data_IF_131153142402
#
_entry.id   IF_131153142402
#
_cell.length_a   1.000
_cell.length_b   1.000
_cell.length_c   1.000
_cell.angle_alpha   90.00
_cell.angle_beta   90.00
_cell.angle_gamma   90.00
#
_symmetry.space_group_name_H-M   'P 1'
#
loop_
_entity.id
_entity.type
_entity.pdbx_description
1 polymer ?
#
# COMPACT_ATOMS: atom_id res chain seq x y z
N UNK A 1 -3.11 9.41 22.20
CA UNK A 1 -2.80 7.47 21.79
C UNK A 1 -2.81 7.40 20.54
N UNK A 2 -1.35 6.87 20.42
CA UNK A 2 -0.91 6.73 18.86
C UNK A 2 -1.00 5.20 18.36
N UNK A 3 -0.77 5.37 17.16
CA UNK A 3 -1.58 4.37 16.22
C UNK A 3 -0.48 3.42 15.50
N UNK A 4 -0.42 2.57 14.96
CA UNK A 4 -0.10 2.25 13.49
C UNK A 4 -0.93 1.33 12.37
N UNK A 5 -1.11 2.11 11.51
CA UNK A 5 -1.47 1.62 10.31
C UNK A 5 -0.83 0.76 9.62
N UNK A 6 -1.02 0.09 9.08
CA UNK A 6 -0.38 -0.86 7.98
C UNK A 6 -1.29 -0.99 6.57
N UNK A 7 -0.68 0.05 5.33
CA UNK A 7 -1.25 -0.32 4.11
C UNK A 7 -0.15 -0.76 2.86
N UNK A 8 -1.19 -1.99 2.06
CA UNK A 8 -0.90 -2.71 0.95
C UNK A 8 -1.21 -2.29 -0.28
N UNK A 9 0.05 -2.28 -1.21
CA UNK A 9 -0.54 -1.73 -2.45
C UNK A 9 -0.39 -3.30 -3.32
N UNK A 10 -1.56 -3.48 -3.62
CA UNK A 10 -2.22 -5.06 -4.14
C UNK A 10 -2.47 -4.75 -5.54
N UNK A 11 -1.35 -4.96 -6.36
CA UNK A 11 -1.17 -4.55 -7.28
C UNK A 11 -0.98 -5.64 -8.35
N UNK A 12 -0.44 -7.06 -8.48
CA UNK A 12 0.11 -8.29 -8.80
C UNK A 12 1.26 -7.53 -10.62
N UNK A 13 0.40 -7.54 -11.49
CA UNK A 13 1.28 -7.18 -12.77
C UNK A 13 0.96 -5.97 -13.16
N UNK A 14 -0.21 -5.24 -12.79
CA UNK A 14 -0.42 -3.71 -12.65
C UNK A 14 0.80 -3.14 -12.48
N UNK A 15 1.18 -3.19 -11.44
CA UNK A 15 2.08 -2.24 -10.62
C UNK A 15 3.44 -2.02 -11.55
N UNK A 16 3.89 -2.77 -12.59
CA UNK A 16 4.72 -3.06 -13.70
C UNK A 16 4.45 -2.77 -14.85
N UNK A 17 3.29 -3.17 -14.79
CA UNK A 17 2.30 -2.85 -16.48
C UNK A 17 3.41 -1.96 -17.86
N UNK A 18 3.53 -0.30 -16.93
CA UNK A 18 4.14 0.67 -17.50
C UNK A 18 5.65 0.79 -17.86
N UNK A 19 6.10 -0.17 -17.14
CA UNK A 19 7.52 -0.36 -16.93
C UNK A 19 8.26 -0.54 -18.52
N UNK A 20 9.69 -0.44 -18.64
CA UNK A 20 9.86 -0.95 -19.82
C UNK A 20 10.42 -2.05 -19.82
N UNK A 21 10.67 -2.68 -18.52
CA UNK A 21 10.69 -4.52 -18.60
C UNK A 21 10.06 -4.84 -17.16
N UNK A 22 9.01 -5.89 -17.62
CA UNK A 22 8.54 -6.58 -16.07
C UNK A 22 9.25 -7.06 -15.33
N UNK A 23 9.69 -7.17 -13.98
CA UNK A 23 10.17 -7.78 -13.01
C UNK A 23 9.82 -9.32 -12.83
N UNK A 24 10.15 -10.50 -13.62
CA UNK A 24 8.94 -11.80 -14.29
C UNK A 24 9.32 -12.20 -12.76
N UNK A 25 10.48 -12.70 -12.09
CA UNK A 25 9.87 -12.97 -10.57
C UNK A 25 9.27 -12.51 -9.60
N UNK A 26 9.20 -11.03 -9.46
CA UNK A 26 7.94 -10.77 -8.53
C UNK A 26 7.10 -10.95 -8.77
N UNK A 27 6.56 -10.57 -10.41
CA UNK A 27 5.27 -10.92 -10.60
C UNK A 27 4.70 -12.06 -10.63
N UNK A 28 5.64 -12.97 -10.85
CA UNK A 28 5.16 -15.28 -10.65
C UNK A 28 5.22 -14.89 -9.32
N UNK A 29 5.66 -14.25 -8.28
CA UNK A 29 5.16 -14.73 -6.37
C UNK A 29 4.73 -13.62 -6.06
N UNK A 30 4.04 -13.10 -6.70
CA UNK A 30 3.01 -11.61 -6.67
C UNK A 30 2.18 -12.44 -5.63
N UNK A 31 1.39 -13.45 -6.30
CA UNK A 31 0.19 -14.10 -5.65
C UNK A 31 0.71 -15.01 -4.30
N UNK A 32 1.41 -15.93 -4.24
CA UNK A 32 2.49 -16.27 -3.03
C UNK A 32 2.81 -15.37 -1.64
N UNK A 33 3.26 -14.51 -2.44
CA UNK A 33 3.40 -12.88 -1.20
C UNK A 33 2.22 -12.85 -0.79
N UNK A 34 0.87 -12.63 -1.73
CA UNK A 34 -0.44 -12.09 -1.13
C UNK A 34 -0.97 -12.97 -0.29
N UNK A 35 -0.76 -14.25 -0.29
CA UNK A 35 -1.41 -15.19 0.62
C UNK A 35 -0.31 -15.28 2.22
N UNK A 36 1.00 -15.37 1.62
CA UNK A 36 1.88 -15.46 2.72
C UNK A 36 2.01 -14.05 3.42
N UNK A 37 1.70 -12.86 3.15
CA UNK A 37 1.45 -11.55 4.04
C UNK A 37 -0.03 -11.32 4.77
N UNK A 38 -0.59 -12.17 3.79
CA UNK A 38 -2.60 -12.34 5.04
C UNK A 38 -1.96 -12.87 5.88
N UNK A 39 -1.50 -14.67 6.12
CA UNK A 39 -1.37 -15.37 6.78
C UNK A 39 -0.66 -14.63 8.22
N UNK A 40 0.34 -14.00 8.05
CA UNK A 40 1.23 -13.31 8.48
C UNK A 40 0.43 -12.25 9.56
N UNK A 41 0.11 -11.25 8.87
CA UNK A 41 -1.28 -10.60 9.53
C UNK A 41 -2.20 -11.15 10.21
N UNK A 42 -3.26 -12.53 9.38
CA UNK A 42 -3.92 -12.92 10.45
C UNK A 42 -3.03 -14.02 11.62
N UNK A 43 -1.73 -14.39 11.90
CA UNK A 43 -1.07 -14.70 12.89
C UNK A 43 -1.57 -13.63 14.04
N UNK A 44 -0.07 -12.53 13.76
CA UNK A 44 -0.14 -11.57 14.50
C UNK A 44 -1.47 -10.26 14.78
N UNK A 45 -2.29 -10.44 14.05
CA UNK A 45 -3.92 -9.79 14.45
C UNK A 45 -4.03 -8.87 14.34
N UNK A 46 -3.41 -8.43 12.78
CA UNK A 46 -2.97 -7.30 12.29
C UNK A 46 -4.11 -6.58 11.25
N UNK A 47 -5.37 -6.01 11.13
CA UNK A 47 -6.10 -5.27 10.29
C UNK A 47 -5.06 -4.10 9.71
N UNK A 48 -4.83 -4.66 8.50
CA UNK A 48 -4.78 -3.90 7.36
C UNK A 48 -5.31 -3.09 6.37
N UNK A 49 -4.89 -2.02 5.80
CA UNK A 49 -6.01 -1.46 3.93
C UNK A 49 -5.16 -2.10 3.27
N UNK A 50 -5.70 -3.15 2.28
CA UNK A 50 -5.44 -2.96 1.34
C UNK A 50 -6.06 -2.82 0.42
N UNK A 51 -5.02 -1.65 -0.64
CA UNK A 51 -5.09 -0.40 -1.57
C UNK A 51 -5.40 -1.34 -3.18
N UNK A 52 -6.37 -2.35 -3.03
CA UNK A 52 -6.80 -3.11 -4.44
C UNK A 52 -6.80 -2.44 -6.01
N UNK A 53 -5.72 -2.42 -6.91
CA UNK A 53 -5.88 -2.37 -8.05
C UNK A 53 -7.29 -2.89 -8.50
N UNK A 54 -8.72 -2.07 -9.24
CA UNK A 54 -9.72 -2.08 -9.42
C UNK A 54 -9.54 -3.32 -10.39
N UNK A 55 -9.05 -3.74 -11.23
CA UNK A 55 -8.78 -4.76 -12.55
C UNK A 55 -8.63 -5.86 -11.81
N UNK A 56 -8.04 -6.61 -10.27
CA UNK A 56 -7.66 -7.37 -9.32
C UNK A 56 -9.31 -7.99 -9.67
N UNK A 57 -10.34 -7.12 -9.07
CA UNK A 57 -11.96 -7.54 -9.27
C UNK A 57 -12.70 -8.66 -9.98
N UNK A 58 -12.26 -8.21 -11.26
CA UNK A 58 -12.61 -9.18 -12.79
C UNK A 58 -11.86 -10.39 -12.66
N UNK A 59 -12.93 -11.51 -13.27
CA UNK A 59 -12.21 -12.97 -13.55
C UNK A 59 -12.10 -12.96 -15.25
N UNK A 60 -12.07 -12.01 -16.01
CA UNK A 60 -12.06 -11.27 -17.54
C UNK A 60 -12.02 -10.23 -17.94
N UNK A 61 -11.45 -9.76 -19.01
CA UNK A 61 -11.40 -8.46 -19.70
C UNK A 61 -11.75 -9.00 -21.03
N UNK A 62 -11.41 -8.44 -22.12
CA UNK A 62 -11.02 -8.54 -23.75
C UNK A 62 -9.79 -7.48 -23.65
N UNK A 63 -9.04 -7.32 -22.11
CA UNK A 63 -7.68 -6.41 -22.66
C UNK A 63 -7.85 -4.92 -23.59
N UNK A 64 -9.31 -5.13 -24.35
CA UNK A 64 -9.19 -3.58 -24.66
C UNK A 64 -9.37 -2.39 -24.30
N UNK A 65 -10.46 -2.49 -23.34
CA UNK A 65 -10.84 -1.35 -22.62
C UNK A 65 -11.24 -0.02 -23.40
N UNK A 66 -12.07 -0.52 -24.33
CA UNK A 66 -12.19 0.62 -25.48
C UNK A 66 -12.73 2.33 -25.31
N UNK A 67 -13.84 2.08 -24.02
CA UNK A 67 -14.63 2.85 -23.31
C UNK A 67 -14.35 3.51 -22.14
N UNK A 68 -12.94 3.17 -21.50
CA UNK A 68 -12.49 3.27 -20.71
C UNK A 68 -11.29 4.92 -20.73
N UNK A 69 -11.26 5.94 -20.66
CA UNK A 69 -10.41 6.81 -21.14
C UNK A 69 -9.06 6.84 -20.00
N UNK A 70 -8.21 6.70 -20.84
CA UNK A 70 -6.25 6.20 -19.97
C UNK A 70 -5.30 7.02 -20.96
N UNK A 71 -4.19 7.30 -20.48
CA UNK A 71 -3.12 7.66 -20.82
C UNK A 71 -2.87 6.99 -22.42
N UNK A 72 -2.46 7.45 -23.31
CA UNK A 72 -2.14 6.70 -24.70
C UNK A 72 -1.22 5.39 -24.07
N UNK A 73 -1.93 4.49 -24.98
CA UNK A 73 -1.25 2.95 -25.11
C UNK A 73 -1.37 1.87 -23.16
N UNK A 74 -2.18 2.82 -22.40
CA UNK A 74 -1.81 2.28 -21.29
C UNK A 74 -2.16 0.79 -20.82
N UNK A 75 -3.21 0.59 -21.42
CA UNK A 75 -3.88 -1.16 -21.40
C UNK A 75 -2.95 -2.24 -22.28
N UNK A 76 -2.20 -1.52 -23.13
CA UNK A 76 -0.98 -2.25 -24.32
C UNK A 76 -0.86 -3.59 -24.02
N UNK A 77 -0.10 -3.64 -22.54
CA UNK A 77 0.12 -5.36 -21.91
C UNK A 77 -0.81 -5.88 -21.25
N UNK A 78 -2.21 -5.72 -21.21
CA UNK A 78 -3.34 -6.19 -20.83
C UNK A 78 -3.34 -7.37 -21.44
N UNK A 79 -3.40 -8.57 -21.55
CA UNK A 79 -3.71 -9.81 -22.14
C UNK A 79 -4.82 -9.84 -22.73
N UNK A 80 -6.24 -9.22 -22.18
CA UNK A 80 -7.33 -9.89 -21.69
C UNK A 80 -7.41 -11.09 -21.26
N UNK A 81 -8.62 -11.78 -21.27
CA UNK A 81 -8.76 -13.12 -21.09
C UNK A 81 -9.52 -13.22 -20.13
N UNK A 82 -9.16 -14.41 -18.92
CA UNK A 82 -9.47 -14.99 -17.62
C UNK A 82 -8.30 -15.17 -17.10
N UNK A 83 -8.97 -15.55 -15.19
CA UNK A 83 -8.27 -15.50 -14.45
C UNK A 83 -7.29 -16.82 -14.52
N UNK A 84 -7.68 -17.86 -15.38
CA UNK A 84 -7.34 -19.25 -15.77
C UNK A 84 -6.51 -18.94 -17.22
N UNK A 85 -6.11 -17.58 -17.44
CA UNK A 85 -5.40 -17.66 -18.48
C UNK A 85 -4.26 -16.42 -18.11
N UNK A 86 -4.58 -15.50 -16.99
CA UNK A 86 -3.59 -14.82 -17.03
C UNK A 86 -3.15 -14.41 -15.71
N UNK A 87 -3.36 -15.29 -14.51
CA UNK A 87 -3.31 -15.33 -12.98
C UNK A 87 -2.49 -14.11 -12.10
N UNK A 88 -1.46 -13.95 -13.17
CA UNK A 88 -0.79 -12.71 -12.30
C UNK A 88 -1.39 -11.05 -13.15
N UNK A 89 -2.70 -11.36 -13.87
CA UNK A 89 -3.38 -9.81 -14.27
C UNK A 89 -4.69 -9.86 -13.44
N UNK A 90 -5.55 -10.92 -13.38
CA UNK A 90 -6.43 -10.89 -12.01
C UNK A 90 -6.63 -11.90 -10.66
N UNK A 91 -7.41 -11.20 -9.91
CA UNK A 91 -6.79 -11.45 -8.34
C UNK A 91 -8.06 -11.47 -7.74
N UNK A 92 -9.57 -11.86 -8.28
CA UNK A 92 -10.45 -11.98 -7.54
C UNK A 92 -10.85 -13.24 -6.28
N UNK A 93 -9.84 -13.70 -6.69
CA UNK A 93 -9.92 -14.88 -5.46
C UNK A 93 -8.64 -14.16 -4.24
N UNK A 94 -8.06 -14.15 -4.63
CA UNK A 94 -7.22 -13.15 -3.54
C UNK A 94 -7.82 -11.88 -3.03
N UNK A 95 -8.54 -10.55 -3.64
CA UNK A 95 -9.55 -9.89 -2.62
C UNK A 95 -10.73 -11.15 -2.08
N UNK A 96 -11.45 -12.48 -2.56
CA UNK A 96 -12.48 -13.13 -1.64
C UNK A 96 -11.73 -13.32 -0.26
N UNK A 97 -10.28 -14.03 -0.37
CA UNK A 97 -9.40 -14.32 0.57
C UNK A 97 -9.06 -13.19 1.82
N UNK A 98 -9.30 -11.81 1.32
CA UNK A 98 -8.71 -10.74 2.13
C UNK A 98 -10.29 -10.93 2.99
N UNK A 99 -11.38 -10.16 2.27
CA UNK A 99 -12.93 -10.64 2.71
C UNK A 99 -13.05 -11.91 3.80
N UNK A 100 -12.26 -12.79 3.63
CA UNK A 100 -12.56 -13.97 4.16
C UNK A 100 -11.59 -14.04 5.48
N UNK A 101 -10.61 -13.07 5.71
CA UNK A 101 -9.95 -12.67 6.82
C UNK A 101 -10.61 -13.27 7.98
N UNK A 102 -9.77 -13.82 8.85
CA UNK A 102 -9.99 -13.72 10.50
C UNK A 102 -9.89 -12.15 11.65
N UNK A 103 -9.39 -11.47 10.57
CA UNK A 103 -9.05 -10.11 10.95
C UNK A 103 -9.61 -9.16 9.70
N UNK A 104 -10.37 -8.00 10.43
CA UNK A 104 -11.14 -7.42 10.04
C UNK A 104 -9.99 -6.06 9.20
N UNK A 105 -9.61 -6.62 7.88
CA UNK A 105 -9.11 -6.26 7.17
C UNK A 105 -10.42 -4.64 6.38
N UNK A 106 -9.64 -3.41 5.54
CA UNK A 106 -10.36 -2.61 4.90
C UNK A 106 -9.74 -3.19 2.86
N UNK A 107 -10.31 -2.84 2.59
CA UNK A 107 -10.32 -2.86 1.46
C UNK A 107 -10.50 -1.32 0.81
N UNK A 108 -9.74 -0.70 0.19
CA UNK A 108 -9.38 0.42 -0.11
C UNK A 108 -9.10 0.47 -1.73
N UNK A 109 -9.29 1.26 -2.69
CA UNK A 109 -8.85 1.62 -3.73
C UNK A 109 -6.88 2.13 -4.21
N UNK A 110 -6.83 1.12 -4.98
CA UNK A 110 -5.31 1.80 -5.81
C UNK A 110 -5.41 1.91 -7.33
N UNK A 111 -6.59 2.35 -7.67
CA UNK A 111 -7.08 3.03 -9.01
C UNK A 111 -7.74 1.58 -9.69
N UNK A 112 -8.36 2.08 -10.54
CA UNK A 112 -8.95 0.80 -11.03
C UNK A 112 -7.91 0.03 -12.26
N UNK A 113 -6.97 0.67 -13.23
CA UNK A 113 -5.66 0.08 -13.89
C UNK A 113 -4.48 0.90 -13.32
N UNK A 114 -3.95 0.98 -12.41
CA UNK A 114 -2.87 1.94 -11.87
C UNK A 114 -2.48 3.15 -12.66
N UNK A 115 -3.43 4.03 -12.45
CA UNK A 115 -3.40 5.13 -13.49
C UNK A 115 -2.83 6.23 -12.30
N UNK A 116 -1.74 6.81 -12.46
CA UNK A 116 -0.71 7.76 -11.43
C UNK A 116 -1.37 9.27 -11.71
N UNK A 117 -2.19 9.30 -10.89
CA UNK A 117 -3.20 10.75 -10.53
C UNK A 117 -2.36 12.13 -10.92
N UNK A 118 -1.20 12.45 -10.46
CA UNK A 118 -0.19 13.29 -10.36
C UNK A 118 0.57 13.57 -11.64
N UNK A 119 0.25 12.62 -12.64
CA UNK A 119 1.63 12.57 -14.16
C UNK A 119 0.37 13.90 -15.03
N UNK A 120 0.95 14.65 -15.64
CA UNK A 120 0.50 15.42 -16.42
C UNK A 120 -0.15 15.17 -17.61
N UNK A 121 -0.28 13.75 -18.07
CA UNK A 121 -0.63 13.57 -19.39
C UNK A 121 -2.63 13.31 -18.56
N UNK A 122 -2.83 12.78 -17.25
CA UNK A 122 -3.62 12.32 -17.00
C UNK A 122 -4.56 13.14 -16.44
N UNK A 123 -6.03 13.33 -17.15
CA UNK A 123 -7.39 14.17 -16.50
C UNK A 123 -7.67 13.53 -15.88
N UNK A 124 -8.55 14.87 -14.99
CA UNK A 124 -9.87 14.84 -14.30
C UNK A 124 -11.14 13.61 -14.55
N UNK A 125 -11.22 13.60 -16.18
CA UNK A 125 -12.06 12.62 -16.45
C UNK A 125 -11.63 11.13 -16.98
N UNK A 126 -10.31 11.38 -16.67
CA UNK A 126 -9.57 10.17 -16.54
C UNK A 126 -9.72 9.36 -15.04
N UNK A 127 -9.16 10.44 -14.08
CA UNK A 127 -8.89 10.23 -12.98
C UNK A 127 -10.76 9.40 -12.09
N UNK A 128 -11.72 10.42 -12.60
CA UNK A 128 -12.94 9.85 -12.30
C UNK A 128 -13.25 8.96 -12.83
N UNK A 129 -13.31 7.88 -13.95
CA UNK A 129 -13.34 6.81 -14.77
C UNK A 129 -12.35 5.67 -14.05
N UNK A 130 -11.48 5.55 -13.71
CA UNK A 130 -10.75 5.23 -12.62
C UNK A 130 -11.23 4.73 -11.54
N UNK A 131 -11.67 5.44 -10.89
CA UNK A 131 -12.44 5.71 -9.64
C UNK A 131 -14.17 4.97 -9.38
N UNK A 132 -14.74 5.97 -10.93
CA UNK A 132 -15.88 4.96 -11.08
C UNK A 132 -16.26 3.59 -11.77
N UNK A 133 -14.79 2.81 -11.79
CA UNK A 133 -14.91 1.89 -12.21
C UNK A 133 -14.55 0.91 -11.07
N UNK A 134 -13.80 1.36 -10.36
CA UNK A 134 -13.39 0.68 -9.04
C UNK A 134 -14.53 0.55 -7.97
N UNK A 135 -14.93 1.61 -7.82
CA UNK A 135 -16.05 1.27 -6.87
C UNK A 135 -17.36 0.40 -7.99
N UNK A 136 -17.83 0.69 -8.77
CA UNK A 136 -18.86 0.22 -9.29
C UNK A 136 -18.07 -1.56 -9.62
N UNK A 137 -16.92 -2.09 -9.54
CA UNK A 137 -16.79 -3.52 -9.61
C UNK A 137 -16.59 -3.86 -7.86
N UNK A 138 -16.17 -3.15 -6.63
CA UNK A 138 -16.60 -3.30 -5.18
C UNK A 138 -17.57 -3.53 -4.77
N UNK A 139 -18.88 -2.42 -5.32
CA UNK A 139 -20.00 -2.44 -4.93
C UNK A 139 -20.58 -3.69 -5.55
N UNK A 140 -20.41 -4.39 -6.66
CA UNK A 140 -20.95 -5.79 -7.03
C UNK A 140 -20.57 -7.10 -5.94
N UNK A 141 -19.73 -6.86 -5.45
CA UNK A 141 -18.72 -7.44 -4.40
C UNK A 141 -19.81 -7.27 -3.17
N UNK A 142 -20.28 -6.18 -3.13
CA UNK A 142 -20.86 -5.29 -1.69
C UNK A 142 -19.66 -5.01 -0.47
N UNK A 143 -18.95 -4.17 -1.31
CA UNK A 143 -17.91 -3.61 -0.70
C UNK A 143 -18.12 -1.81 -0.97
N UNK A 144 -18.25 -1.44 0.07
CA UNK A 144 -17.58 0.11 0.17
C UNK A 144 -16.04 0.23 0.46
N UNK A 145 -15.43 1.40 -0.74
CA UNK A 145 -14.24 2.11 -0.98
C UNK A 145 -14.22 3.50 -0.09
N UNK A 146 -13.66 3.18 1.34
CA UNK A 146 -13.56 4.39 1.80
C UNK A 146 -12.36 5.12 1.64
N UNK A 147 -11.05 4.70 1.47
CA UNK A 147 -9.42 4.76 1.19
C UNK A 147 -8.87 4.65 -0.37
N UNK A 148 -8.48 5.70 -0.37
CA UNK A 148 -7.15 5.31 -1.90
C UNK A 148 -5.90 5.62 -1.33
N UNK A 149 -5.35 4.60 -2.18
CA UNK A 149 -3.52 4.49 -2.14
C UNK A 149 -3.01 5.03 -3.49
N UNK A 150 -2.47 6.17 -3.64
CA UNK A 150 -2.23 6.81 -4.92
C UNK A 150 -0.92 5.34 -5.75
N UNK A 151 -1.20 5.06 -7.23
CA UNK A 151 0.48 4.44 -7.43
C UNK A 151 1.53 5.29 -7.59
N UNK A 152 2.19 4.72 -7.42
CA UNK A 152 3.60 5.09 -6.76
C UNK A 152 3.84 6.45 -5.94
N UNK A 153 2.46 6.61 -5.34
CA UNK A 153 2.61 7.65 -4.26
C UNK A 153 2.34 9.62 -5.33
N UNK A 154 1.60 8.95 -6.61
CA UNK A 154 1.72 10.47 -7.27
C UNK A 154 0.66 10.73 -6.58
N UNK A 155 0.37 11.43 -6.16
CA UNK A 155 -0.72 12.41 -5.55
C UNK A 155 -1.46 13.39 -6.68
N UNK A 156 -2.73 13.28 -7.16
CA UNK A 156 -3.18 14.36 -8.07
C UNK A 156 -4.82 14.29 -7.90
N UNK A 157 -5.59 14.93 -8.70
CA UNK A 157 -7.34 14.93 -8.93
C UNK A 157 -7.78 14.59 -7.42
N UNK A 158 -7.96 14.96 -6.12
CA UNK A 158 -8.01 15.06 -4.93
C UNK A 158 -9.63 14.95 -4.46
N UNK A 159 -10.14 16.25 -5.73
CA UNK A 159 -11.16 16.81 -6.12
C UNK A 159 -12.14 15.40 -6.32
N UNK A 160 -11.17 14.61 -7.21
CA UNK A 160 -12.63 13.66 -7.71
C UNK A 160 -12.74 12.42 -6.75
N UNK A 161 -11.77 12.15 -5.76
CA UNK A 161 -11.60 11.15 -4.70
C UNK A 161 -12.84 11.43 -3.64
N UNK A 162 -13.62 13.06 -3.63
CA UNK A 162 -13.88 13.56 -2.39
C UNK A 162 -15.80 13.56 -3.43
N UNK A 163 -15.88 13.48 -4.48
CA UNK A 163 -17.21 13.36 -5.31
C UNK A 163 -17.43 11.76 -5.29
N UNK A 164 -16.47 10.65 -5.28
CA UNK A 164 -16.74 9.77 -5.23
C UNK A 164 -16.89 8.82 -4.65
N UNK A 165 -16.88 9.70 -3.07
CA UNK A 165 -17.26 9.01 -1.46
C UNK A 165 -16.01 8.61 -0.85
N UNK A 166 -14.56 8.70 -1.66
CA UNK A 166 -13.33 8.65 -0.61
C UNK A 166 -13.87 8.78 0.47
N UNK A 167 -12.96 8.87 1.62
CA UNK A 167 -12.74 9.63 2.99
C UNK A 167 -11.88 9.73 3.50
N UNK A 168 -10.63 9.12 3.03
CA UNK A 168 -9.46 9.22 2.82
C UNK A 168 -8.26 8.58 1.89
N UNK A 169 -6.85 9.23 1.48
CA UNK A 169 -5.68 8.56 1.33
C UNK A 169 -4.49 8.52 1.96
N UNK A 170 -3.65 7.93 1.16
CA UNK A 170 -2.28 7.79 1.78
C UNK A 170 -1.39 8.32 1.36
N UNK A 171 -1.09 10.02 1.80
CA UNK A 171 -0.24 10.86 1.47
C UNK A 171 1.22 10.34 1.14
N UNK A 172 2.20 11.52 1.20
CA UNK A 172 3.41 11.25 0.55
C UNK A 172 4.15 11.57 2.17
N UNK A 173 5.12 10.01 1.82
CA UNK A 173 5.98 10.30 3.22
C UNK A 173 6.31 11.93 3.64
N UNK A 174 6.51 12.24 4.46
CA UNK A 174 7.56 13.44 5.39
C UNK A 174 8.97 13.48 4.67
N UNK A 175 9.44 14.34 4.04
CA UNK A 175 11.00 14.36 3.55
C UNK A 175 12.05 14.48 4.43
N UNK A 176 12.92 13.82 4.66
CA UNK A 176 13.93 13.35 5.37
C UNK A 176 15.15 13.60 5.00
N UNK A 177 16.33 14.23 5.90
CA UNK A 177 17.23 14.62 5.62
C UNK A 177 18.48 14.02 4.42
N UNK A 178 17.85 12.97 4.23
CA UNK A 178 18.57 11.85 2.93
C UNK A 178 18.14 11.96 1.73
N UNK A 179 17.04 12.62 1.75
CA UNK A 179 16.00 12.75 0.57
C UNK A 179 16.84 13.33 -0.25
N UNK A 180 16.82 13.19 -1.62
CA UNK A 180 17.25 14.35 -2.80
C UNK A 180 19.10 13.33 -3.06
N UNK A 181 19.80 14.20 -3.87
CA UNK A 181 20.77 13.55 -3.65
C UNK A 181 21.64 12.88 -3.84
N UNK A 182 22.00 12.08 -4.23
CA UNK A 182 22.73 10.90 -3.09
C UNK A 182 21.85 9.85 -2.32
N UNK A 183 20.50 10.04 -2.30
CA UNK A 183 19.47 9.30 -1.41
C UNK A 183 19.69 7.82 -0.94
N UNK A 184 20.14 6.92 -2.05
CA UNK A 184 20.63 5.85 -1.50
C UNK A 184 21.53 5.10 -1.00
N UNK A 185 22.73 6.17 -0.92
CA UNK A 185 24.15 5.85 0.17
C UNK A 185 23.53 6.63 1.17
N UNK A 186 23.43 7.81 1.58
CA UNK A 186 22.56 8.49 2.63
C UNK A 186 21.65 7.68 3.46
N UNK A 187 20.41 7.15 2.84
CA UNK A 187 19.80 5.83 3.55
C UNK A 187 20.01 4.80 4.00
N UNK A 188 20.87 4.05 3.26
CA UNK A 188 21.63 2.98 3.79
C UNK A 188 22.65 3.26 5.09
N UNK A 189 23.31 4.50 5.16
CA UNK A 189 23.81 4.71 5.96
C UNK A 189 23.16 5.33 7.62
N UNK A 190 21.88 5.93 7.41
CA UNK A 190 20.83 6.29 8.49
C UNK A 190 20.46 5.38 8.57
N UNK A 191 19.87 4.23 8.19
CA UNK A 191 19.59 2.94 8.76
C UNK A 191 20.29 1.89 9.05
N UNK A 192 21.25 1.76 9.01
CA UNK A 192 22.41 1.02 9.59
C UNK A 192 23.03 2.15 10.95
N UNK A 193 22.81 3.12 11.02
CA UNK A 193 23.25 3.88 12.18
C UNK A 193 22.40 3.92 13.39
N UNK A 194 21.04 3.78 13.01
CA UNK A 194 20.12 3.52 13.85
C UNK A 194 19.58 4.76 15.14
N UNK A 195 20.10 6.08 14.08
CA UNK A 195 19.61 7.08 14.95
C UNK A 195 18.37 7.99 14.59
N UNK A 196 18.10 7.64 13.80
CA UNK A 196 16.64 8.74 13.13
C UNK A 196 15.72 7.50 12.42
N UNK A 197 14.82 7.75 13.81
CA UNK A 197 13.97 7.10 13.72
C UNK A 197 12.82 7.40 12.75
N UNK A 198 12.07 6.59 11.77
CA UNK A 198 11.21 7.03 10.90
C UNK A 198 9.73 8.00 11.39
N UNK A 199 9.90 8.80 10.37
CA UNK A 199 8.64 10.39 11.22
C UNK A 199 7.23 9.40 11.69
N UNK A 200 6.74 10.06 12.63
CA UNK A 200 5.37 9.66 13.11
C UNK A 200 5.11 10.65 12.24
N UNK A 201 3.13 10.25 11.59
CA UNK A 201 2.72 11.30 10.99
C UNK A 201 1.54 11.81 11.63
N UNK A 202 1.23 12.71 11.57
CA UNK A 202 -0.25 13.82 11.95
C UNK A 202 -1.33 13.73 10.67
N UNK A 203 -2.20 12.80 10.42
CA UNK A 203 -3.50 12.84 9.53
C UNK A 203 -4.39 14.05 9.58
N UNK A 204 -4.20 14.70 8.71
CA UNK A 204 -5.32 16.04 8.61
C UNK A 204 -6.18 16.01 7.34
N UNK A 205 -7.31 16.87 8.03
CA UNK A 205 -8.20 17.11 6.92
C UNK A 205 -7.94 18.00 5.74
N UNK A 206 -7.56 17.76 4.10
CA UNK A 206 -7.44 18.46 3.16
C UNK A 206 -8.78 19.68 3.14
N UNK A 207 -8.35 20.10 1.96
CA UNK A 207 -9.46 21.22 1.16
C UNK A 207 -10.23 20.71 0.66
N UNK A 208 -10.67 19.47 0.45
CA UNK A 208 -11.69 18.73 -0.05
C UNK A 208 -12.70 17.95 1.03
N UNK A 209 -12.10 17.84 1.85
CA UNK A 209 -12.61 17.57 3.04
C UNK A 209 -12.19 16.03 3.14
N UNK A 210 -11.07 14.99 2.68
CA UNK A 210 -10.33 14.23 2.84
C UNK A 210 -9.56 13.88 3.80
N UNK A 211 -9.51 13.19 4.64
CA UNK A 211 -8.21 12.62 5.72
C UNK A 211 -7.02 12.30 4.87
N UNK A 212 -5.70 13.31 4.73
CA UNK A 212 -4.61 12.65 4.51
C UNK A 212 -4.21 11.84 5.71
N UNK A 213 -3.75 11.33 5.62
CA UNK A 213 -2.65 9.58 6.05
C UNK A 213 -1.55 9.36 5.31
N UNK A 214 -0.58 10.40 5.94
CA UNK A 214 0.94 10.27 4.84
C UNK A 214 1.72 8.92 5.58
N UNK A 215 2.20 8.03 4.65
CA UNK A 215 3.13 7.17 4.54
C UNK A 215 4.37 7.60 5.64
N UNK A 216 4.83 6.63 6.81
CA UNK A 216 5.73 6.54 7.23
C UNK A 216 6.91 5.95 6.98
N UNK A 217 6.98 4.42 6.52
CA UNK A 217 8.07 3.88 6.40
C UNK A 217 7.86 2.71 4.87
N UNK A 218 8.12 2.59 4.14
CA UNK A 218 8.60 1.42 3.14
C UNK A 218 9.18 0.30 3.67
N UNK A 219 8.41 -1.28 3.80
CA UNK A 219 9.02 -2.25 4.86
C UNK A 219 10.24 -2.92 3.63
N UNK A 220 10.34 -1.91 2.59
CA UNK A 220 11.45 -3.06 1.58
C UNK A 220 11.82 -1.79 1.03
N UNK A 221 11.86 -0.71 1.65
CA UNK A 221 12.95 0.25 0.77
C UNK A 221 14.42 0.13 0.43
N UNK A 222 15.22 -0.75 1.51
CA UNK A 222 16.21 -1.29 1.13
C UNK A 222 16.45 -2.47 0.55
N UNK A 223 16.07 -2.77 -0.69
CA UNK A 223 16.43 -3.86 -1.65
C UNK A 223 17.70 -3.71 -2.62
N UNK A 224 17.86 -5.25 -2.76
CA UNK A 224 19.44 -5.40 -3.80
C UNK A 224 20.70 -5.92 -3.27
N UNK A 225 21.69 -5.97 -3.54
CA UNK A 225 22.68 -6.18 -3.35
C UNK A 225 23.19 -4.83 -1.91
N UNK A 226 23.01 -4.09 -2.00
CA UNK A 226 23.85 -3.49 -1.25
C UNK A 226 22.93 -3.70 0.57
N UNK A 227 21.18 -3.57 0.13
CA UNK A 227 20.59 -3.74 1.62
C UNK A 227 20.70 -5.32 1.77
N UNK A 228 21.15 -6.69 1.23
CA UNK A 228 21.59 -8.02 1.35
C UNK A 228 23.13 -7.68 2.05
N UNK A 229 23.79 -6.93 1.40
CA UNK A 229 25.33 -6.61 2.04
C UNK A 229 25.27 -6.46 3.74
N UNK A 230 24.52 -5.02 3.74
CA UNK A 230 24.05 -4.29 4.91
C UNK A 230 23.62 -5.69 6.13
N UNK A 231 22.29 -6.63 5.55
CA UNK A 231 22.05 -7.45 6.16
C UNK A 231 22.68 -8.33 7.20
N UNK A 232 23.47 -8.89 6.50
CA UNK A 232 24.37 -10.19 6.35
C UNK A 232 25.61 -9.46 7.76
N UNK A 233 25.96 -8.08 7.63
CA UNK A 233 26.76 -7.64 8.77
C UNK A 233 26.44 -6.84 9.98
N UNK A 234 24.72 -6.16 9.66
CA UNK A 234 24.21 -5.18 10.76
C UNK A 234 22.94 -5.57 11.07
N UNK A 235 22.82 -6.78 10.55
CA UNK A 235 21.15 -7.32 10.98
C UNK A 235 19.99 -6.71 9.82
N UNK A 236 19.06 -6.63 10.11
CA UNK A 236 18.28 -6.27 8.91
C UNK A 236 17.66 -4.34 9.51
N UNK A 237 18.19 -3.82 8.93
CA UNK A 237 18.58 -2.31 9.27
C UNK A 237 16.95 -1.65 8.62
N UNK A 238 16.12 -2.15 7.80
CA UNK A 238 14.66 -1.87 7.93
C UNK A 238 13.02 -2.12 8.79
N UNK A 239 13.71 -3.64 9.24
CA UNK A 239 13.23 -3.99 10.76
C UNK A 239 13.61 -3.08 11.81
N UNK A 240 14.84 -2.94 11.96
CA UNK A 240 15.27 -2.10 13.28
C UNK A 240 13.99 -0.42 13.12
N UNK A 241 14.34 0.36 11.90
CA UNK A 241 13.69 1.30 11.63
C UNK A 241 12.09 1.03 11.92
N UNK A 242 11.28 -0.35 11.23
CA UNK A 242 10.02 0.10 11.94
C UNK A 242 9.63 -0.25 13.38
N UNK A 243 10.64 -1.21 14.07
CA UNK A 243 10.62 -1.29 15.65
C UNK A 243 10.80 0.32 16.00
N UNK A 244 11.85 1.32 15.76
CA UNK A 244 12.14 2.63 16.50
C UNK A 244 11.00 3.50 16.30
N UNK A 245 10.75 2.69 14.75
CA UNK A 245 9.00 3.73 14.60
C UNK A 245 7.63 3.86 15.47
N UNK A 246 7.62 2.13 15.75
CA UNK A 246 6.73 1.54 16.52
C UNK A 246 7.11 2.30 18.37
N UNK A 247 8.52 2.12 18.66
CA UNK A 247 8.39 2.73 20.00
C UNK A 247 8.46 4.28 20.04
N UNK A 248 8.49 5.14 18.81
CA UNK A 248 8.38 6.15 18.95
C UNK A 248 6.51 6.78 18.83
N UNK A 249 5.95 5.71 18.39
CA UNK A 249 4.37 5.46 18.31
C UNK A 249 3.75 5.76 19.89
N UNK A 250 4.49 4.95 20.68
CA UNK A 250 4.15 4.59 21.87
C UNK A 250 4.11 5.90 22.93
N UNK A 251 2.77 5.78 23.66
CA UNK A 251 2.87 7.41 24.51
C UNK A 251 2.52 8.45 23.80
N UNK A 252 2.85 8.30 22.03
CA UNK A 252 2.25 9.91 21.09
C UNK A 252 1.15 9.84 21.18
N UNK A 253 0.79 10.56 20.05
CA UNK A 253 -0.83 11.51 19.50
C UNK A 253 -0.52 10.88 17.53
N UNK A 254 0.86 10.72 17.49
CA UNK A 254 1.49 10.45 16.09
C UNK A 254 0.49 9.35 15.49
N UNK A 255 0.42 8.76 14.37
CA UNK A 255 0.47 7.76 13.46
C UNK A 255 1.89 7.42 13.09
N UNK A 256 2.23 5.69 13.19
CA UNK A 256 3.60 5.11 12.19
C UNK A 256 2.49 4.49 11.05
N UNK A 257 2.89 4.98 9.74
CA UNK A 257 2.13 4.21 9.02
C UNK A 257 3.26 3.40 8.01
N UNK A 258 3.15 2.15 8.20
CA UNK A 258 3.77 1.50 7.22
C UNK A 258 2.79 0.96 6.14
N UNK A 259 4.35 0.71 5.15
CA UNK A 259 3.17 -0.17 3.25
C UNK A 259 4.26 -0.80 2.88
N UNK A 260 3.84 -1.68 2.06
CA UNK A 260 4.32 -2.69 1.54
C UNK A 260 3.99 -2.98 0.38
N UNK A 261 4.26 -3.68 -0.72
CA UNK A 261 3.71 -4.80 -1.83
C UNK A 261 3.80 -6.17 -1.40
N UNK A 262 2.71 -7.25 -1.92
CA UNK A 262 3.12 -8.37 -2.03
C UNK A 262 4.12 -8.98 -2.26
N UNK A 263 4.15 -7.95 -3.73
CA UNK A 263 5.19 -8.66 -4.84
C UNK A 263 6.55 -8.60 -4.18
N UNK A 264 7.27 -7.70 -3.37
CA UNK A 264 8.14 -8.01 -2.44
C UNK A 264 8.17 -9.08 -1.72
N UNK A 265 7.84 -9.71 -1.41
CA UNK A 265 7.42 -11.21 -0.58
C UNK A 265 7.71 -11.66 -1.41
N UNK A 266 9.04 -11.96 -1.82
CA UNK A 266 9.65 -13.11 -2.82
C UNK A 266 10.36 -14.75 -2.13
N UNK A 267 10.64 -14.23 -0.86
CA UNK A 267 11.14 -15.37 -0.21
C UNK A 267 11.32 -15.59 1.53
N UNK A 268 11.95 -16.77 2.45
CA UNK A 268 12.18 -16.70 3.59
C UNK A 268 12.68 -15.45 4.22
N UNK A 269 13.68 -14.46 3.37
CA UNK A 269 14.31 -13.42 4.28
C UNK A 269 13.64 -12.26 4.61
N UNK A 270 12.17 -11.80 3.82
CA UNK A 270 11.24 -11.29 3.30
C UNK A 270 9.89 -11.64 4.42
N UNK A 271 9.79 -12.59 4.22
CA UNK A 271 9.13 -13.43 5.71
C UNK A 271 9.39 -13.31 6.89
N UNK A 272 10.81 -13.67 7.16
CA UNK A 272 11.27 -13.54 8.67
C UNK A 272 11.57 -11.30 8.72
N UNK A 273 11.57 -10.84 8.30
CA UNK A 273 11.46 -9.51 8.33
C UNK A 273 10.33 -8.94 9.14
N UNK A 274 9.21 -9.47 8.29
CA UNK A 274 7.63 -9.52 8.64
C UNK A 274 7.25 -10.24 9.54
N UNK A 275 7.39 -11.12 10.04
CA UNK A 275 7.83 -11.48 11.34
C UNK A 275 8.05 -10.71 12.28
N UNK A 276 9.45 -10.20 12.20
CA UNK A 276 9.96 -9.38 13.47
C UNK A 276 9.47 -7.99 13.54
N UNK A 277 9.17 -7.39 12.52
CA UNK A 277 8.25 -5.97 12.66
C UNK A 277 7.10 -6.75 13.26
N UNK A 278 5.70 -7.78 12.86
CA UNK A 278 4.27 -7.90 12.91
C UNK A 278 4.59 -8.31 14.27
N UNK A 279 5.29 -9.06 15.02
CA UNK A 279 5.54 -9.75 16.36
C UNK A 279 5.99 -8.39 17.35
N UNK A 280 7.10 -7.79 16.77
CA UNK A 280 6.87 -6.23 18.08
C UNK A 280 6.06 -5.13 17.69
N UNK A 281 5.40 -5.23 16.56
CA UNK A 281 3.62 -4.29 16.43
C UNK A 281 2.69 -4.96 17.68
N UNK A 282 2.73 -6.49 17.71
CA UNK A 282 1.53 -7.17 18.18
C UNK A 282 2.23 -7.04 19.90
N UNK A 283 3.66 -7.56 20.45
CA UNK A 283 3.62 -7.04 21.46
C UNK A 283 4.12 -5.97 22.13
N UNK A 284 3.71 -4.87 20.96
CA UNK A 284 3.83 -3.39 21.72
C UNK A 284 2.02 -2.92 22.27
N UNK A 285 1.40 -3.53 21.39
CA UNK A 285 0.35 -3.26 21.64
C UNK A 285 -0.38 -4.25 22.64
N UNK A 286 -0.18 -4.89 23.08
CA UNK A 286 -0.46 -6.03 23.98
C UNK A 286 -0.08 -5.51 25.29
N UNK A 287 1.09 -5.02 25.31
CA UNK A 287 1.80 -3.89 26.89
C UNK A 287 1.55 -2.84 26.61
N UNK A 288 0.92 -1.78 25.99
CA UNK A 288 0.54 -0.53 25.97
C UNK A 288 -1.16 -0.29 25.26
N UNK A 289 -1.25 1.12 25.46
CA UNK A 289 -2.26 2.04 24.90
C UNK A 289 -2.11 2.20 23.59
N UNK A 290 -1.08 1.63 22.66
CA UNK A 290 -1.00 1.45 21.13
C UNK A 290 -2.17 1.24 20.77
N UNK A 291 -2.78 1.80 19.35
CA UNK A 291 -3.53 0.96 18.35
C UNK A 291 -2.97 0.53 17.16
N UNK A 292 -3.97 -0.29 16.73
CA UNK A 292 -3.65 -0.46 15.46
C UNK A 292 -4.67 -0.07 14.59
N UNK A 293 -5.01 0.48 14.06
CA UNK A 293 -6.14 0.55 12.73
C UNK A 293 -5.60 0.30 11.39
N UNK A 294 -6.90 0.89 10.58
CA UNK A 294 -6.75 1.14 8.93
C UNK A 294 -7.25 2.34 8.54
N UNK A 295 -6.83 2.86 7.31
CA UNK A 295 -6.13 4.11 7.21
C UNK A 295 -8.51 4.58 6.85
N UNK A 296 -9.12 3.77 6.86
CA UNK A 296 -10.31 4.23 6.79
C UNK A 296 -10.26 4.60 8.37
N UNK A 297 -10.44 3.63 9.37
CA UNK A 297 -10.32 3.44 10.58
C UNK A 297 -9.77 4.83 11.02
N UNK A 298 -8.39 5.21 10.94
CA UNK A 298 -7.97 6.83 11.36
C UNK A 298 -9.15 7.67 10.33
N UNK A 299 -9.60 7.89 9.44
CA UNK A 299 -10.55 8.73 8.50
C UNK A 299 -11.45 9.18 9.92
N UNK A 300 -12.30 7.62 9.83
CA UNK A 300 -14.03 7.68 10.30
C UNK A 300 -13.30 8.53 12.01
N UNK A 301 -12.39 7.83 12.87
CA UNK A 301 -11.99 8.67 14.01
C UNK A 301 -11.79 10.31 14.07
N UNK A 302 -11.05 11.02 12.69
CA UNK A 302 -10.92 12.43 13.00
C UNK A 302 -12.02 13.06 12.41
N UNK A 303 -12.81 12.40 11.52
CA UNK A 303 -14.02 12.76 11.77
C UNK A 303 -15.14 13.04 11.90
N UNK A 304 -15.48 12.05 13.34
CA UNK A 304 -16.43 11.80 14.13
C UNK A 304 -15.91 12.58 15.20
N UNK A 305 -14.54 13.81 15.24
CA UNK A 305 -14.08 14.00 16.41
C UNK A 305 -14.02 15.80 16.17
N UNK A 306 -15.14 16.06 15.25
CA UNK A 306 -15.56 17.50 14.59
C UNK A 306 -16.46 17.87 15.28
#
# INVERSE_FOLDING_TARGET
MGSIVVSIDAELAWGFHDLASMPGERVRQARWGWHRLLELLEEFEIPATWAVVGHLFLDRCDGIHADHPSPEGWFRRDPGGTLADHEEWYGPDLVGAVRESAVDHEIGSHTFSHVEFGRSDVTEAMAAAELERSVDLAEREGLDLDSLVFPRNNVGHREVLAEHGFTCYRGVAPDRWFDGSFRRPKKLLAYNLGRDPPPLVTPRIDEFGLVDVPASLDLFSLEGVAGAASRAVFGDPVARQARMGVEEAVGSEGVFHLWLHPNNVVGGTEVERLERVFGHVRERVDETDLRIETMGGVARRILSGR
#
